data_IF_482438843624
#
_entry.id   IF_482438843624
#
_cell.length_a   1.000
_cell.length_b   1.000
_cell.length_c   1.000
_cell.angle_alpha   90.00
_cell.angle_beta   90.00
_cell.angle_gamma   90.00
#
_symmetry.space_group_name_H-M   'P 1'
#
loop_
_entity.id
_entity.type
_entity.pdbx_description
1 polymer ?
#
# COMPACT_ATOMS: atom_id res chain seq x y z
N UNK A 1 24.56 50.66 -2.72
CA UNK A 1 24.85 49.93 -3.82
C UNK A 1 25.62 48.69 -3.26
N UNK A 2 26.84 48.85 -3.45
CA UNK A 2 28.34 48.23 -2.69
C UNK A 2 27.58 47.13 -1.38
N UNK A 3 27.02 47.54 -0.61
CA UNK A 3 26.14 46.75 0.86
C UNK A 3 25.21 45.80 0.71
N UNK A 4 24.51 46.10 -0.17
CA UNK A 4 23.54 44.79 -0.83
C UNK A 4 23.88 43.62 -1.14
N UNK A 5 24.78 43.81 -2.15
CA UNK A 5 25.32 43.11 -3.22
C UNK A 5 26.65 42.53 -1.76
N UNK A 6 27.26 42.64 -1.17
CA UNK A 6 27.86 41.68 0.18
C UNK A 6 27.15 41.47 1.11
N UNK A 7 25.87 41.83 1.37
CA UNK A 7 24.84 41.06 2.24
C UNK A 7 23.83 39.76 1.46
N UNK A 8 23.69 40.25 -0.25
CA UNK A 8 23.61 38.95 -0.71
C UNK A 8 24.81 37.97 -0.89
N UNK A 9 25.93 38.23 -0.72
CA UNK A 9 26.58 37.20 -1.08
C UNK A 9 27.36 36.82 0.26
N UNK A 10 26.79 37.18 1.73
CA UNK A 10 26.71 36.54 2.81
C UNK A 10 25.36 35.50 3.50
N UNK A 11 24.50 35.87 2.59
CA UNK A 11 23.41 34.74 2.30
C UNK A 11 23.52 33.62 1.47
N UNK A 12 24.11 33.81 0.49
CA UNK A 12 24.30 32.50 -0.08
C UNK A 12 24.46 31.35 0.42
N UNK A 13 26.18 31.26 1.52
CA UNK A 13 26.45 30.65 2.11
C UNK A 13 25.61 29.92 3.06
N UNK A 14 24.98 30.60 3.86
CA UNK A 14 23.69 30.83 4.73
C UNK A 14 22.55 29.67 4.73
N UNK A 15 22.26 29.96 2.92
CA UNK A 15 21.13 29.95 2.04
C UNK A 15 21.35 27.93 1.91
N UNK A 16 22.85 28.08 1.74
CA UNK A 16 23.50 26.86 0.69
C UNK A 16 23.16 25.70 1.88
N UNK A 17 23.65 26.01 3.45
CA UNK A 17 23.96 25.27 4.31
C UNK A 17 22.48 24.87 4.64
N UNK A 18 21.51 25.83 4.81
CA UNK A 18 20.25 25.64 5.08
C UNK A 18 19.38 24.37 4.55
N UNK A 19 19.72 24.88 2.98
CA UNK A 19 19.48 23.64 2.03
C UNK A 19 19.88 22.24 2.18
N UNK A 20 21.29 22.48 2.47
CA UNK A 20 21.94 20.85 2.52
C UNK A 20 21.70 20.30 3.75
N UNK A 21 21.19 20.93 4.82
CA UNK A 21 21.32 20.13 6.03
C UNK A 21 19.90 19.86 6.67
N UNK A 22 19.05 20.45 5.90
CA UNK A 22 17.31 20.02 5.69
C UNK A 22 16.99 19.58 4.09
N UNK A 23 16.91 20.31 3.07
CA UNK A 23 15.89 19.78 2.04
C UNK A 23 17.40 18.13 1.32
N UNK A 24 18.46 18.38 1.94
CA UNK A 24 19.38 17.66 1.48
C UNK A 24 19.57 16.38 1.83
N UNK A 25 19.07 15.89 3.11
CA UNK A 25 19.17 14.84 4.07
C UNK A 25 17.64 14.23 3.56
N UNK A 26 16.88 14.77 3.33
CA UNK A 26 15.49 14.37 2.90
C UNK A 26 15.41 13.57 1.75
N UNK A 27 16.31 14.35 0.40
CA UNK A 27 16.13 13.77 -0.58
C UNK A 27 17.27 12.30 0.01
N UNK A 28 18.27 12.41 0.54
CA UNK A 28 19.17 11.69 0.40
C UNK A 28 18.12 10.14 1.20
N UNK A 29 17.36 10.42 2.40
CA UNK A 29 16.59 9.38 2.58
C UNK A 29 15.44 8.60 2.15
N UNK A 30 14.90 9.63 0.99
CA UNK A 30 14.18 9.50 -0.38
C UNK A 30 15.05 8.46 -0.86
N UNK A 31 16.11 8.52 -1.75
CA UNK A 31 16.64 7.80 -2.21
C UNK A 31 16.76 6.29 -1.73
N UNK A 32 17.79 6.33 -0.17
CA UNK A 32 17.79 4.66 0.27
C UNK A 32 16.25 4.58 0.85
N UNK A 33 15.03 5.23 0.75
CA UNK A 33 13.71 4.39 0.86
C UNK A 33 13.48 3.84 -0.44
N UNK A 34 13.69 4.08 -1.48
CA UNK A 34 13.55 3.56 -2.40
C UNK A 34 14.42 2.54 -3.28
N UNK A 35 15.44 2.41 -2.83
CA UNK A 35 16.65 1.46 -2.51
C UNK A 35 15.75 -0.30 -1.80
N UNK A 36 15.23 0.58 -0.75
CA UNK A 36 14.90 -0.29 0.60
C UNK A 36 13.56 -0.77 0.00
N UNK A 37 12.77 -0.20 -0.77
CA UNK A 37 11.82 -0.79 -1.63
C UNK A 37 11.65 -2.07 -2.54
N UNK A 38 13.04 -1.32 -3.38
CA UNK A 38 13.34 -2.58 -4.51
C UNK A 38 13.87 -4.03 -3.66
N UNK A 39 14.59 -3.39 -2.32
CA UNK A 39 15.39 -4.84 -2.24
C UNK A 39 14.07 -5.31 -1.65
N UNK A 40 13.20 -5.23 -0.89
CA UNK A 40 11.74 -5.47 -0.45
C UNK A 40 10.83 -6.41 -1.37
N UNK A 41 10.67 -5.81 -2.81
CA UNK A 41 10.23 -6.54 -3.73
C UNK A 41 11.00 -8.11 -4.15
N UNK A 42 12.72 -7.52 -4.44
CA UNK A 42 13.18 -9.12 -4.70
C UNK A 42 12.98 -9.95 -3.72
N UNK A 43 12.68 -9.65 -2.07
CA UNK A 43 12.44 -10.87 -1.35
C UNK A 43 11.17 -11.04 -1.72
N UNK A 44 10.24 -10.15 -2.13
CA UNK A 44 8.82 -10.76 -2.62
C UNK A 44 8.66 -11.65 -3.89
N UNK A 45 9.49 -11.53 -4.56
CA UNK A 45 9.60 -12.28 -5.86
C UNK A 45 11.01 -13.44 -5.68
N UNK A 46 10.99 -14.11 -4.33
CA UNK A 46 12.01 -15.12 -4.20
C UNK A 46 11.12 -15.89 -4.51
N UNK A 47 11.59 -17.26 -4.84
CA UNK A 47 11.05 -18.83 -4.92
C UNK A 47 10.29 -19.00 -3.71
N UNK A 48 10.81 -18.90 -2.19
CA UNK A 48 10.17 -19.03 -1.01
C UNK A 48 10.49 -18.12 -0.31
N UNK A 49 9.44 -16.70 0.10
CA UNK A 49 9.68 -15.55 0.33
C UNK A 49 9.69 -15.43 1.92
N UNK A 50 10.37 -15.08 2.57
CA UNK A 50 9.95 -14.89 3.68
C UNK A 50 9.58 -13.71 4.18
N UNK A 51 7.94 -13.69 4.37
CA UNK A 51 7.11 -12.76 4.54
C UNK A 51 7.08 -12.19 6.31
N UNK A 52 7.77 -12.80 6.86
CA UNK A 52 7.93 -12.45 8.19
C UNK A 52 8.70 -11.28 8.56
N UNK A 53 10.25 -11.79 7.52
CA UNK A 53 11.50 -10.28 7.28
C UNK A 53 10.43 -9.40 6.35
N UNK A 54 9.86 -10.07 5.52
CA UNK A 54 9.13 -8.56 4.51
C UNK A 54 8.32 -7.90 5.68
N UNK A 55 7.91 -8.37 6.43
CA UNK A 55 7.11 -7.38 7.18
C UNK A 55 7.61 -6.28 7.95
N UNK A 56 9.11 -6.98 8.51
CA UNK A 56 9.89 -6.25 9.76
C UNK A 56 10.29 -5.69 8.92
N UNK A 57 10.91 -5.46 7.34
CA UNK A 57 11.36 -4.89 6.64
C UNK A 57 10.83 -3.26 6.17
N UNK A 58 9.48 -3.64 6.18
CA UNK A 58 8.72 -2.31 5.89
C UNK A 58 8.15 -1.86 7.21
N UNK A 59 8.43 -2.52 8.42
CA UNK A 59 8.05 -1.47 9.33
C UNK A 59 9.74 -0.67 9.67
N UNK A 60 10.87 -0.59 9.23
CA UNK A 60 12.16 -0.21 9.33
C UNK A 60 11.97 0.38 7.85
N UNK A 61 11.66 0.34 7.23
CA UNK A 61 10.69 1.12 5.77
C UNK A 61 10.08 2.60 6.38
N UNK A 62 9.22 1.99 6.87
CA UNK A 62 8.02 3.02 7.26
C UNK A 62 9.21 3.91 8.45
N UNK A 63 9.75 3.70 9.56
CA UNK A 63 10.32 4.39 10.32
C UNK A 63 11.54 5.57 9.53
N UNK A 64 11.84 5.21 8.60
CA UNK A 64 13.11 5.48 7.60
C UNK A 64 12.89 6.77 6.75
N UNK A 65 11.45 6.99 6.71
CA UNK A 65 11.02 7.91 5.78
C UNK A 65 10.84 9.34 6.27
N UNK A 66 11.24 10.09 5.73
CA UNK A 66 11.20 11.55 6.09
C UNK A 66 9.63 12.35 6.70
N UNK A 67 9.63 13.11 7.73
CA UNK A 67 8.51 13.21 8.47
C UNK A 67 7.12 14.00 7.38
N UNK A 68 7.92 14.60 6.14
CA UNK A 68 7.62 15.46 5.23
C UNK A 68 6.84 14.59 3.94
N UNK A 69 6.99 13.36 4.14
CA UNK A 69 6.90 12.10 3.09
C UNK A 69 5.35 12.11 2.73
N UNK A 70 5.47 12.20 0.93
CA UNK A 70 4.10 12.35 1.12
C UNK A 70 2.85 11.02 1.04
N UNK A 71 1.91 11.38 2.08
CA UNK A 71 1.04 10.41 2.35
C UNK A 71 0.45 9.24 1.44
N UNK A 72 0.41 9.44 0.37
CA UNK A 72 0.53 8.61 -0.69
C UNK A 72 1.53 7.45 -0.56
N UNK A 73 2.49 7.99 -0.35
CA UNK A 73 3.84 6.56 -0.49
C UNK A 73 3.78 6.00 1.17
N UNK A 74 3.14 6.35 2.13
CA UNK A 74 3.08 5.94 3.45
C UNK A 74 2.17 4.93 2.98
N UNK A 75 0.82 5.46 2.50
CA UNK A 75 -0.42 4.51 2.49
C UNK A 75 -0.10 3.42 1.38
N UNK A 76 0.88 3.58 0.45
CA UNK A 76 1.02 2.37 -0.41
C UNK A 76 2.03 1.56 0.28
N UNK A 77 3.22 2.06 1.07
CA UNK A 77 4.07 1.08 1.87
C UNK A 77 3.13 0.37 3.18
N UNK A 78 2.29 0.50 3.94
CA UNK A 78 1.46 0.31 4.56
C UNK A 78 0.46 -1.21 4.10
N UNK A 79 -0.21 -0.63 2.81
CA UNK A 79 -0.77 -1.37 2.01
C UNK A 79 -0.13 -3.10 1.25
N UNK A 80 1.65 -2.99 1.19
CA UNK A 80 2.33 -3.58 0.57
C UNK A 80 2.19 -4.50 1.91
N UNK A 81 2.65 -3.88 2.97
CA UNK A 81 3.05 -4.37 4.02
C UNK A 81 1.48 -5.42 4.29
N UNK A 82 0.25 -4.56 4.75
CA UNK A 82 -0.81 -5.85 4.67
C UNK A 82 -1.41 -6.97 3.97
N UNK A 83 -0.93 -6.19 2.62
CA UNK A 83 -0.56 -8.01 1.55
C UNK A 83 0.04 -8.99 1.92
N UNK A 84 1.37 -8.96 2.59
CA UNK A 84 2.67 -9.74 3.06
C UNK A 84 2.04 -10.42 4.31
N UNK A 85 1.28 -9.51 5.65
CA UNK A 85 0.57 -10.22 6.20
C UNK A 85 -0.70 -11.22 6.29
N UNK A 86 -1.16 -11.03 4.99
CA UNK A 86 -2.12 -12.15 4.55
C UNK A 86 -1.59 -13.07 3.92
N UNK A 87 -0.25 -12.60 2.97
CA UNK A 87 0.22 -14.53 2.83
C UNK A 87 0.94 -15.24 4.09
N UNK A 88 1.30 -14.48 5.14
CA UNK A 88 1.02 -15.29 6.51
C UNK A 88 -0.13 -15.78 7.19
N UNK A 89 -1.37 -15.59 6.37
CA UNK A 89 -2.22 -15.73 6.94
C UNK A 89 -2.52 -15.12 8.36
N UNK A 90 -1.68 -13.55 8.73
CA UNK A 90 -2.27 -12.94 9.69
C UNK A 90 -3.62 -12.08 9.19
N UNK A 91 -4.71 -13.00 9.40
CA UNK A 91 -5.82 -12.08 8.88
C UNK A 91 -6.44 -11.11 9.57
N UNK A 92 -6.00 -11.10 10.83
CA UNK A 92 -6.49 -10.53 12.33
C UNK A 92 -6.06 -8.81 11.87
N UNK A 93 -4.78 -9.06 12.28
CA UNK A 93 -3.53 -7.86 11.97
C UNK A 93 -3.49 -6.96 10.43
N UNK A 94 -3.91 -7.84 9.05
CA UNK A 94 -4.51 -7.28 8.11
C UNK A 94 -5.70 -6.53 8.39
N UNK A 95 -6.85 -7.12 8.98
CA UNK A 95 -8.29 -6.16 8.92
C UNK A 95 -8.03 -5.10 9.96
N UNK A 96 -7.37 -5.10 10.71
CA UNK A 96 -7.59 -3.85 11.06
C UNK A 96 -6.68 -2.58 11.07
N UNK A 97 -5.41 -2.76 10.55
CA UNK A 97 -4.62 -2.44 9.67
C UNK A 97 -5.44 -1.70 8.75
N UNK A 98 -5.89 -2.53 7.41
CA UNK A 98 -6.65 -2.25 6.15
C UNK A 98 -7.80 -1.45 6.39
N UNK A 99 -8.67 -1.62 7.96
CA UNK A 99 -9.43 -0.66 8.23
C UNK A 99 -9.26 0.69 8.49
N UNK A 100 -8.44 1.31 9.55
CA UNK A 100 -7.78 2.09 9.53
C UNK A 100 -7.03 2.96 8.21
N UNK A 101 -6.30 2.42 7.40
CA UNK A 101 -5.57 2.55 6.62
C UNK A 101 -6.91 2.98 5.29
N UNK A 102 -8.32 2.74 5.29
CA UNK A 102 -9.17 2.63 4.22
C UNK A 102 -9.78 4.19 4.31
N UNK A 103 -9.80 4.43 5.82
CA UNK A 103 -10.58 5.56 6.50
C UNK A 103 -9.40 6.76 6.19
N UNK A 104 -8.61 6.08 6.51
CA UNK A 104 -7.23 7.46 6.50
C UNK A 104 -7.46 7.64 4.86
N UNK A 105 -7.38 6.82 4.24
CA UNK A 105 -6.93 6.82 2.80
C UNK A 105 -8.47 7.84 1.88
N UNK A 106 -9.53 7.52 2.31
CA UNK A 106 -10.42 8.07 1.52
C UNK A 106 -10.54 9.51 2.21
N UNK A 107 -9.93 9.43 3.04
CA UNK A 107 -9.77 11.34 4.02
C UNK A 107 -8.75 12.23 3.18
N UNK A 108 -7.83 11.14 3.15
CA UNK A 108 -6.49 12.41 1.99
C UNK A 108 -7.16 12.35 0.74
N UNK A 109 -7.15 11.34 0.02
CA UNK A 109 -7.25 10.98 -1.58
C UNK A 109 -8.70 10.82 -2.15
N UNK A 110 -9.39 11.02 -1.67
CA UNK A 110 -10.75 10.71 -1.82
C UNK A 110 -11.58 9.10 -1.58
N UNK A 111 -12.55 9.03 -2.01
CA UNK A 111 -13.38 7.61 -1.56
C UNK A 111 -12.78 6.73 -2.97
N UNK A 112 -12.60 7.26 -4.51
CA UNK A 112 -12.73 7.00 -5.93
C UNK A 112 -11.19 6.44 -5.77
N UNK A 113 -10.49 7.02 -4.95
CA UNK A 113 -8.61 7.58 -5.73
C UNK A 113 -8.14 5.73 -5.49
N UNK A 114 -7.45 5.63 -6.80
CA UNK A 114 -6.69 4.18 -6.84
C UNK A 114 -6.32 3.72 -5.65
N UNK A 115 -5.42 4.13 -4.89
CA UNK A 115 -4.84 3.63 -3.74
C UNK A 115 -6.51 3.33 -2.89
N UNK A 116 -7.31 4.25 -2.05
CA UNK A 116 -8.34 3.87 -1.46
C UNK A 116 -9.10 2.80 -2.10
N UNK A 117 -9.33 2.24 -3.24
CA UNK A 117 -10.08 1.50 -4.36
C UNK A 117 -9.20 0.08 -3.83
N UNK A 118 -7.72 0.17 -3.97
CA UNK A 118 -6.92 -1.24 -3.81
C UNK A 118 -6.71 -1.50 -2.27
N UNK A 119 -7.01 -0.53 -1.33
CA UNK A 119 -6.52 -0.93 0.23
C UNK A 119 -8.00 -1.52 0.37
N UNK A 120 -9.38 -1.24 -0.47
CA UNK A 120 -10.92 -1.53 -0.01
C UNK A 120 -11.07 -2.76 -0.62
N UNK A 121 -10.00 -3.27 -1.99
CA UNK A 121 -10.03 -4.32 -2.37
C UNK A 121 -9.56 -5.46 -1.23
N UNK A 122 -8.43 -5.28 -0.99
CA UNK A 122 -7.62 -5.99 -0.15
C UNK A 122 -8.03 -6.40 1.07
N UNK A 123 -9.18 -5.19 1.93
CA UNK A 123 -9.90 -5.59 2.89
C UNK A 123 -10.93 -6.50 2.57
N UNK A 124 -11.61 -6.30 1.29
CA UNK A 124 -12.32 -7.23 1.06
C UNK A 124 -11.81 -8.66 1.34
N UNK A 125 -10.97 -8.85 0.40
CA UNK A 125 -9.89 -10.58 0.21
C UNK A 125 -9.35 -10.47 1.67
N UNK A 126 -9.29 -10.07 2.40
CA UNK A 126 -8.92 -10.29 4.26
C UNK A 126 -10.25 -10.76 4.49
N UNK A 127 -11.32 -10.09 4.67
CA UNK A 127 -12.65 -10.95 4.92
C UNK A 127 -12.90 -11.91 4.22
N UNK A 128 -12.55 -12.15 2.94
CA UNK A 128 -13.09 -13.66 2.52
C UNK A 128 -12.15 -14.47 3.58
N UNK A 129 -10.44 -14.46 3.25
CA UNK A 129 -9.85 -14.99 4.23
C UNK A 129 -10.27 -15.46 5.51
N UNK A 130 -10.85 -14.67 6.19
CA UNK A 130 -11.34 -14.67 7.39
C UNK A 130 -12.13 -15.74 7.50
N UNK A 131 -13.73 -15.48 6.51
CA UNK A 131 -14.60 -16.59 5.87
C UNK A 131 -14.44 -17.97 5.92
N UNK A 132 -13.74 -17.84 5.36
CA UNK A 132 -12.82 -19.40 5.47
C UNK A 132 -11.34 -20.73 6.31
N UNK A 133 -11.19 -19.46 6.33
CA UNK A 133 -10.15 -19.89 8.00
C UNK A 133 -11.03 -20.29 8.65
N UNK A 134 -12.16 -19.24 9.49
CA UNK A 134 -13.20 -19.89 10.33
C UNK A 134 -14.04 -20.95 9.89
N UNK A 135 -14.67 -21.11 8.87
CA UNK A 135 -15.42 -22.23 8.30
C UNK A 135 -14.50 -23.40 7.99
N UNK A 136 -12.97 -23.60 7.87
CA UNK A 136 -12.18 -24.52 7.57
C UNK A 136 -11.63 -25.11 9.23
N UNK A 137 -11.76 -23.92 10.17
CA UNK A 137 -11.75 -24.50 11.79
C UNK A 137 -12.97 -24.95 12.20
N UNK A 138 -14.30 -24.70 11.64
CA UNK A 138 -15.25 -25.43 11.81
C UNK A 138 -16.19 -24.24 12.68
N UNK A 139 -16.03 -22.95 12.80
CA UNK A 139 -16.76 -22.40 13.45
C UNK A 139 -18.40 -22.16 12.91
N UNK A 140 -19.13 -21.53 13.81
CA UNK A 140 -20.21 -21.34 13.83
C UNK A 140 -20.85 -20.63 12.47
N UNK A 141 -22.24 -20.70 12.03
CA UNK A 141 -22.30 -20.14 10.85
C UNK A 141 -22.28 -18.68 11.84
N UNK A 142 -22.70 -18.11 12.89
CA UNK A 142 -22.84 -16.79 13.37
C UNK A 142 -21.70 -15.93 13.43
N UNK A 143 -20.42 -16.74 13.37
CA UNK A 143 -18.70 -16.63 13.62
C UNK A 143 -18.53 -16.16 11.96
N UNK A 144 -18.55 -16.73 11.12
CA UNK A 144 -18.16 -16.41 9.64
C UNK A 144 -19.02 -15.38 8.73
N UNK A 145 -20.01 -15.72 9.13
CA UNK A 145 -21.12 -15.25 8.07
C UNK A 145 -20.98 -13.51 8.19
N UNK A 146 -20.57 -12.65 9.27
CA UNK A 146 -20.00 -11.60 9.09
C UNK A 146 -19.02 -11.02 7.91
N UNK A 147 -18.45 -11.90 8.29
CA UNK A 147 -17.08 -11.56 7.48
C UNK A 147 -17.29 -11.37 6.09
N UNK A 148 -18.06 -13.03 5.77
CA UNK A 148 -18.50 -13.22 4.42
C UNK A 148 -19.72 -11.99 3.71
N UNK A 149 -20.39 -11.21 4.43
CA UNK A 149 -21.45 -10.18 4.11
C UNK A 149 -20.56 -8.88 4.26
N UNK A 150 -19.74 -9.18 4.76
CA UNK A 150 -18.90 -7.99 4.79
C UNK A 150 -17.73 -8.22 3.56
N UNK A 151 -17.39 -8.90 2.54
CA UNK A 151 -16.41 -9.24 1.76
C UNK A 151 -17.61 -8.81 0.77
N UNK A 152 -19.33 -9.07 0.72
CA UNK A 152 -19.85 -9.16 -0.74
C UNK A 152 -20.21 -7.61 -0.69
N UNK A 153 -20.45 -6.84 0.54
CA UNK A 153 -21.04 -5.22 0.76
C UNK A 153 -19.32 -4.75 0.15
N UNK A 154 -18.21 -5.35 0.03
CA UNK A 154 -17.01 -4.29 -0.15
C UNK A 154 -17.42 -4.33 -2.11
N UNK A 155 -17.25 -5.76 -2.49
CA UNK A 155 -16.94 -5.97 -3.78
C UNK A 155 -18.19 -5.38 -4.20
N UNK A 156 -19.00 -5.31 -3.76
CA UNK A 156 -20.68 -4.84 -4.54
C UNK A 156 -20.69 -3.03 -4.72
N UNK A 157 -19.84 -2.35 -3.73
CA UNK A 157 -19.58 -0.87 -3.77
C UNK A 157 -18.73 -0.47 -4.76
N UNK A 158 -17.27 -1.77 -5.12
CA UNK A 158 -16.28 -1.60 -5.95
C UNK A 158 -17.23 -1.85 -7.24
N UNK A 159 -18.31 -2.89 -7.63
CA UNK A 159 -18.52 -2.77 -8.91
C UNK A 159 -19.59 -1.93 -9.28
N UNK A 160 -20.24 -0.93 -8.52
CA UNK A 160 -20.87 0.19 -8.21
C UNK A 160 -20.04 1.56 -8.80
N UNK A 161 -19.13 1.65 -8.42
CA UNK A 161 -18.11 2.79 -8.17
C UNK A 161 -16.71 2.26 -9.52
N UNK A 162 -17.16 1.44 -10.45
CA UNK A 162 -16.37 1.50 -11.27
C UNK A 162 -16.58 1.97 -12.74
N UNK A 163 -15.78 2.36 -13.55
CA UNK A 163 -15.96 3.19 -14.70
C UNK A 163 -16.91 2.08 -15.86
N UNK A 164 -17.90 2.89 -16.44
CA UNK A 164 -18.44 1.91 -17.46
C UNK A 164 -17.77 1.07 -18.73
N UNK A 165 -18.35 0.02 -18.90
CA UNK A 165 -17.14 -1.13 -19.84
C UNK A 165 -15.99 -1.41 -19.44
N UNK A 166 -15.33 -0.96 -17.59
CA UNK A 166 -14.34 -1.23 -17.06
C UNK A 166 -14.32 -3.16 -17.07
N UNK A 167 -15.46 -3.27 -17.03
CA UNK A 167 -15.68 -4.82 -16.57
C UNK A 167 -15.45 -5.98 -17.66
N UNK A 168 -15.87 -5.29 -19.27
CA UNK A 168 -16.19 -5.87 -20.26
C UNK A 168 -14.40 -5.41 -20.59
N UNK A 169 -13.90 -4.71 -20.58
CA UNK A 169 -11.94 -4.87 -20.78
C UNK A 169 -11.18 -5.47 -19.65
N UNK A 170 -11.93 -5.88 -18.88
CA UNK A 170 -11.20 -6.97 -17.95
C UNK A 170 -11.37 -8.41 -18.69
N UNK A 171 -13.14 -8.80 -18.47
CA UNK A 171 -12.82 -9.99 -19.14
C UNK A 171 -12.41 -10.52 -20.38
N UNK A 172 -12.00 -9.25 -21.42
CA UNK A 172 -11.31 -9.99 -22.47
C UNK A 172 -10.51 -10.10 -22.15
N UNK A 173 -9.27 -9.53 -21.25
CA UNK A 173 -7.94 -9.50 -20.73
C UNK A 173 -8.04 -11.20 -20.43
N UNK A 174 -8.49 -11.51 -19.13
CA UNK A 174 -8.93 -12.38 -18.62
C UNK A 174 -8.86 -13.46 -19.66
N UNK A 175 -9.93 -13.34 -20.72
CA UNK A 175 -10.37 -14.69 -21.81
C UNK A 175 -8.81 -14.77 -22.52
N UNK A 176 -8.29 -13.35 -22.92
CA UNK A 176 -6.71 -13.28 -23.31
C UNK A 176 -5.92 -14.28 -22.85
N UNK A 177 -5.49 -13.77 -21.51
CA UNK A 177 -4.47 -14.41 -21.04
C UNK A 177 -4.71 -15.91 -20.88
N UNK A 178 -6.55 -16.38 -20.53
CA UNK A 178 -6.70 -17.60 -20.65
C UNK A 178 -6.13 -18.32 -21.85
N UNK A 179 -6.48 -17.99 -23.27
CA UNK A 179 -5.99 -18.66 -24.18
C UNK A 179 -4.60 -18.81 -24.52
N UNK A 180 -3.01 -17.56 -23.79
CA UNK A 180 -2.03 -17.79 -23.92
C UNK A 180 -1.68 -18.74 -22.91
N UNK A 181 -2.51 -18.91 -21.95
CA UNK A 181 -2.00 -20.10 -20.91
C UNK A 181 -2.22 -21.71 -21.40
N UNK A 182 -3.00 -21.76 -22.22
CA UNK A 182 -4.07 -23.08 -22.98
C UNK A 182 -2.88 -23.31 -23.90
N UNK A 183 -2.51 -22.54 -24.53
CA UNK A 183 -1.31 -22.59 -26.03
C UNK A 183 0.47 -23.04 -25.93
N UNK A 184 0.45 -22.36 -24.62
CA UNK A 184 2.14 -23.27 -24.04
C UNK A 184 1.66 -24.14 -23.19
#
# INVERSE_FOLDING_TARGET
MRKFFTLLWLLCPVAALYYHFNEGQDQLIRVKARKHVEAIRQMEAAKEPDYALIIEEYDKLSGELPADEQPLVRHQIRLAKAKARLEMLDVVGATDELTLLLRESAQTHGEDAAITRAIRETLGKAHYYATYLLKTNGAAESEWRPFAERTRQIFRFLAEHQEPGALEKYEERVAAEFEKTLSK
#
